data_IF_983981775851
#
_entry.id   IF_983981775851
#
_cell.length_a   1.000
_cell.length_b   1.000
_cell.length_c   1.000
_cell.angle_alpha   90.00
_cell.angle_beta   90.00
_cell.angle_gamma   90.00
#
_symmetry.space_group_name_H-M   'P 1'
#
loop_
_entity.id
_entity.type
_entity.pdbx_description
1 polymer ?
#
# COMPACT_ATOMS: atom_id res chain seq x y z
N UNK A 1 -45.02 42.03 33.64
CA UNK A 1 -44.82 40.75 33.94
C UNK A 1 -44.86 40.22 32.36
N UNK A 2 -43.92 40.01 31.39
CA UNK A 2 -43.93 39.46 29.79
C UNK A 2 -42.88 38.50 29.79
N UNK A 3 -42.89 37.73 29.95
CA UNK A 3 -41.80 36.25 29.63
C UNK A 3 -41.59 36.50 28.09
N UNK A 4 -40.67 36.65 27.43
CA UNK A 4 -40.48 36.13 25.99
C UNK A 4 -39.01 35.31 26.10
N UNK A 5 -39.33 33.82 25.51
CA UNK A 5 -39.05 32.88 25.35
C UNK A 5 -37.48 33.11 24.60
N UNK A 6 -35.82 32.83 25.70
CA UNK A 6 -35.28 33.24 24.19
C UNK A 6 -34.66 31.13 23.54
N UNK A 7 -35.27 30.75 22.59
CA UNK A 7 -35.43 29.38 21.75
C UNK A 7 -33.75 29.15 22.03
N UNK A 8 -33.30 28.54 22.37
CA UNK A 8 -31.97 27.70 22.01
C UNK A 8 -32.16 27.12 21.02
N UNK A 9 -31.35 27.46 19.85
CA UNK A 9 -30.37 26.93 18.83
C UNK A 9 -29.06 26.89 18.82
N UNK A 10 -29.23 24.77 19.44
CA UNK A 10 -28.18 24.11 19.78
C UNK A 10 -28.31 22.68 19.17
N UNK A 11 -28.36 22.19 17.98
CA UNK A 11 -28.33 21.37 17.50
C UNK A 11 -28.14 20.97 15.84
N UNK A 12 -26.91 20.96 15.72
CA UNK A 12 -26.62 20.14 14.30
C UNK A 12 -25.23 19.36 14.36
N UNK A 13 -24.10 19.99 15.18
CA UNK A 13 -22.73 19.53 14.76
C UNK A 13 -22.29 17.60 15.15
N UNK A 14 -23.56 16.80 15.65
CA UNK A 14 -23.26 15.75 16.25
C UNK A 14 -23.64 15.29 15.36
N UNK A 15 -24.71 15.22 14.24
CA UNK A 15 -25.03 14.23 13.80
C UNK A 15 -24.54 14.01 12.38
N UNK A 16 -23.45 15.35 11.82
CA UNK A 16 -22.67 14.82 10.71
C UNK A 16 -21.35 14.16 10.75
N UNK A 17 -21.12 14.14 12.05
CA UNK A 17 -19.48 13.47 12.62
C UNK A 17 -19.88 12.09 13.20
N UNK A 18 -20.87 12.21 12.97
CA UNK A 18 -21.75 10.42 13.57
C UNK A 18 -21.89 9.70 12.25
N UNK A 19 -22.57 10.23 11.09
CA UNK A 19 -22.83 9.75 9.85
C UNK A 19 -21.21 9.80 8.93
N UNK A 20 -20.38 11.09 9.10
CA UNK A 20 -19.48 10.61 8.55
C UNK A 20 -18.51 9.55 9.23
N UNK A 21 -18.28 9.33 10.88
CA UNK A 21 -17.57 8.09 10.98
C UNK A 21 -18.48 6.64 10.79
N UNK A 22 -19.83 6.58 10.62
CA UNK A 22 -20.10 5.57 10.49
C UNK A 22 -20.20 4.99 8.81
N UNK A 23 -19.99 6.32 7.88
CA UNK A 23 -19.57 5.90 6.27
C UNK A 23 -18.02 5.72 6.35
N UNK A 24 -17.36 6.04 7.17
CA UNK A 24 -15.74 5.51 7.59
C UNK A 24 -15.82 3.92 7.99
N UNK A 25 -16.58 4.01 9.06
CA UNK A 25 -16.59 2.53 9.39
C UNK A 25 -16.85 1.74 8.26
N UNK A 26 -18.10 1.93 7.46
CA UNK A 26 -18.27 0.60 6.96
C UNK A 26 -17.74 0.65 5.25
N UNK A 27 -16.91 1.66 5.10
CA UNK A 27 -15.84 1.66 4.03
C UNK A 27 -14.60 0.80 4.21
N UNK A 28 -14.25 0.83 5.53
CA UNK A 28 -12.89 0.13 6.47
C UNK A 28 -13.74 -1.54 6.22
N UNK A 29 -14.23 -2.06 6.74
CA UNK A 29 -15.03 -2.35 7.03
C UNK A 29 -15.45 -3.70 5.25
N UNK A 30 -15.82 -3.12 4.14
CA UNK A 30 -15.60 -3.38 3.03
C UNK A 30 -14.19 -3.56 2.41
N UNK A 31 -13.02 -2.87 2.97
CA UNK A 31 -11.73 -3.14 2.48
C UNK A 31 -11.06 -4.28 2.70
N UNK A 32 -11.61 -4.30 3.99
CA UNK A 32 -10.92 -5.74 4.86
C UNK A 32 -11.30 -6.74 4.19
N UNK A 33 -12.75 -6.81 4.13
CA UNK A 33 -13.69 -8.30 3.48
C UNK A 33 -12.60 -8.07 1.81
N UNK A 34 -12.62 -6.82 1.60
CA UNK A 34 -11.65 -7.43 -0.10
C UNK A 34 -10.66 -7.49 -0.12
N UNK A 35 -9.68 -7.26 0.83
CA UNK A 35 -8.40 -8.08 1.04
C UNK A 35 -8.52 -9.54 1.81
N UNK A 36 -9.52 -10.18 2.06
CA UNK A 36 -9.69 -11.10 3.18
C UNK A 36 -9.90 -12.27 1.82
N UNK A 37 -10.98 -11.34 0.83
CA UNK A 37 -11.31 -12.41 -0.38
C UNK A 37 -10.08 -12.08 -1.16
N UNK A 38 -8.98 -11.67 -1.21
CA UNK A 38 -7.89 -11.76 -2.30
C UNK A 38 -6.69 -12.48 -1.63
N UNK A 39 -6.97 -12.68 -0.43
CA UNK A 39 -6.04 -14.13 0.50
C UNK A 39 -6.57 -15.30 -0.29
N UNK A 40 -8.09 -15.42 0.50
CA UNK A 40 -8.89 -16.42 -0.30
C UNK A 40 -8.96 -17.34 -1.18
N UNK A 41 -8.76 -16.32 -2.26
CA UNK A 41 -8.90 -16.77 -3.96
C UNK A 41 -7.55 -17.06 -4.30
N UNK A 42 -6.30 -16.33 -3.31
CA UNK A 42 -4.87 -17.25 -3.85
C UNK A 42 -4.42 -18.53 -3.14
N UNK A 43 -4.71 -18.30 -1.82
CA UNK A 43 -4.59 -19.72 -1.02
C UNK A 43 -5.34 -21.10 -1.79
N UNK A 44 -6.92 -20.71 -2.29
CA UNK A 44 -7.52 -21.73 -2.86
C UNK A 44 -6.88 -21.74 -4.57
N UNK A 45 -6.05 -21.31 -4.51
CA UNK A 45 -5.29 -21.39 -6.13
C UNK A 45 -6.65 -21.33 -7.56
N UNK A 46 -7.25 -19.83 -6.98
CA UNK A 46 -8.52 -19.94 -7.85
C UNK A 46 -8.42 -18.14 -8.87
N UNK A 47 -7.41 -18.76 -10.09
CA UNK A 47 -7.12 -17.60 -10.66
C UNK A 47 -8.23 -17.21 -10.85
N UNK A 48 -9.43 -16.96 -12.02
CA UNK A 48 -10.41 -16.43 -11.84
C UNK A 48 -10.96 -15.48 -10.75
N UNK A 49 -11.03 -16.10 -9.54
CA UNK A 49 -11.16 -14.98 -8.55
C UNK A 49 -10.09 -14.05 -8.17
N UNK A 50 -8.66 -14.59 -8.53
CA UNK A 50 -7.53 -13.62 -8.38
C UNK A 50 -7.74 -12.60 -9.74
N UNK A 51 -8.13 -12.57 -10.49
CA UNK A 51 -8.68 -11.81 -11.74
C UNK A 51 -9.60 -11.12 -11.61
N UNK A 52 -10.69 -11.29 -10.57
CA UNK A 52 -11.40 -10.67 -10.14
C UNK A 52 -11.15 -9.83 -9.15
N UNK A 53 -9.82 -10.12 -8.02
CA UNK A 53 -9.92 -8.96 -7.19
C UNK A 53 -8.91 -7.92 -7.45
N UNK A 54 -8.45 -8.44 -8.76
CA UNK A 54 -7.26 -7.37 -9.26
C UNK A 54 -8.04 -6.30 -10.34
N UNK A 55 -7.45 -4.97 -10.41
CA UNK A 55 -7.59 -4.17 -11.13
C UNK A 55 -7.22 -4.53 -12.10
N UNK A 56 -7.96 -4.86 -13.60
CA UNK A 56 -6.83 -5.65 -15.13
C UNK A 56 -6.62 -3.90 -15.98
N UNK A 57 -5.20 -3.61 -15.42
CA UNK A 57 -4.54 -2.43 -15.87
C UNK A 57 -3.19 -2.52 -15.78
N UNK A 58 -2.70 -1.94 -16.91
CA UNK A 58 -1.08 -2.21 -17.52
C UNK A 58 -0.44 -1.11 -16.45
N UNK A 59 -1.26 -0.65 -15.17
CA UNK A 59 -0.48 -0.10 -14.10
C UNK A 59 -0.72 -0.73 -13.13
N UNK A 60 -0.77 -1.89 -12.92
CA UNK A 60 -1.00 -2.61 -11.35
C UNK A 60 0.09 -2.69 -11.36
N UNK A 61 0.88 -3.26 -10.41
CA UNK A 61 1.78 -3.93 -9.36
C UNK A 61 1.54 -5.07 -8.26
N UNK A 62 2.40 -6.19 -8.45
CA UNK A 62 2.43 -7.17 -7.25
C UNK A 62 3.98 -7.01 -7.19
N UNK A 63 4.61 -6.74 -6.14
CA UNK A 63 5.74 -6.58 -5.51
C UNK A 63 6.00 -8.09 -4.27
N UNK A 64 7.04 -8.73 -4.49
CA UNK A 64 7.15 -9.31 -3.03
C UNK A 64 8.82 -9.17 -2.41
N UNK A 65 9.25 -9.00 -1.33
CA UNK A 65 10.23 -9.02 -0.85
C UNK A 65 10.96 -9.49 0.27
N UNK A 66 11.89 -10.20 0.05
CA UNK A 66 12.49 -10.90 0.60
C UNK A 66 13.98 -11.27 0.75
N UNK A 67 15.23 -11.68 1.33
CA UNK A 67 16.45 -11.63 1.75
C UNK A 67 16.89 -12.57 0.29
N UNK A 68 16.25 -13.42 -0.14
CA UNK A 68 16.72 -14.57 -1.19
C UNK A 68 15.66 -14.61 -2.30
N UNK A 69 14.54 -13.89 -2.22
CA UNK A 69 13.58 -13.72 -2.93
C UNK A 69 12.79 -12.64 -3.34
N UNK A 70 13.05 -11.96 -4.08
CA UNK A 70 12.43 -10.72 -4.58
C UNK A 70 12.04 -11.02 -6.45
N UNK A 71 10.28 -10.66 -6.19
CA UNK A 71 9.69 -10.59 -7.27
C UNK A 71 9.21 -9.21 -7.86
N UNK A 72 9.15 -8.87 -8.79
CA UNK A 72 7.76 -7.49 -9.27
C UNK A 72 7.44 -7.99 -10.63
N UNK A 73 5.92 -7.86 -10.46
CA UNK A 73 5.22 -7.87 -11.69
C UNK A 73 4.13 -6.70 -12.31
N UNK A 74 4.83 -6.30 -13.22
CA UNK A 74 4.26 -4.78 -13.75
C UNK A 74 2.81 -5.20 -14.36
N UNK A 75 2.12 -4.55 -14.69
CA UNK A 75 0.71 -4.93 -15.17
C UNK A 75 -0.20 -6.02 -15.11
N UNK A 76 -1.58 -6.58 -15.46
CA UNK A 76 -2.15 -7.51 -15.55
C UNK A 76 -1.84 -8.65 -16.31
N UNK A 77 -0.83 -8.40 -17.37
CA UNK A 77 -0.74 -10.14 -17.92
C UNK A 77 0.74 -10.20 -17.28
N UNK A 78 1.27 -9.35 -16.67
CA UNK A 78 2.37 -10.49 -16.06
C UNK A 78 1.84 -10.65 -15.01
N UNK A 79 0.93 -10.15 -14.11
CA UNK A 79 0.72 -10.97 -12.70
C UNK A 79 -0.02 -11.91 -13.23
N UNK A 80 -1.25 -11.92 -13.93
CA UNK A 80 -2.02 -13.33 -14.64
C UNK A 80 -1.23 -14.01 -15.02
N UNK A 81 0.03 -14.28 -15.82
CA UNK A 81 0.73 -15.31 -15.88
C UNK A 81 1.49 -15.84 -14.70
N UNK A 82 2.17 -15.03 -14.15
CA UNK A 82 2.74 -15.92 -13.16
C UNK A 82 1.68 -16.49 -12.27
N UNK A 83 0.62 -15.73 -11.85
CA UNK A 83 -0.40 -16.68 -11.03
C UNK A 83 -1.00 -18.01 -11.95
N UNK A 84 -1.13 -18.17 -13.09
CA UNK A 84 -1.63 -19.18 -14.09
C UNK A 84 -0.40 -20.33 -13.72
N UNK A 85 0.75 -20.08 -14.31
CA UNK A 85 2.10 -20.83 -14.11
C UNK A 85 2.33 -21.31 -12.54
N UNK A 86 1.67 -20.47 -11.79
CA UNK A 86 2.15 -21.11 -10.25
C UNK A 86 1.31 -22.10 -9.78
N UNK A 87 -0.16 -21.85 -10.30
CA UNK A 87 -1.43 -22.83 -9.92
C UNK A 87 -1.01 -23.74 -10.76
N UNK A 88 -1.08 -23.65 -12.19
CA UNK A 88 -1.07 -24.82 -12.52
C UNK A 88 0.08 -26.15 -12.30
N UNK A 89 1.28 -24.97 -11.65
CA UNK A 89 2.32 -25.97 -11.27
C UNK A 89 1.88 -26.91 -10.09
N UNK A 90 1.42 -26.27 -8.92
CA UNK A 90 0.84 -27.03 -8.16
C UNK A 90 -0.89 -26.60 -7.86
N UNK A 91 -1.65 -27.45 -8.18
CA UNK A 91 -2.80 -26.67 -8.61
C UNK A 91 -3.89 -26.98 -7.17
N UNK A 92 -2.98 -28.06 -6.25
CA UNK A 92 -3.53 -28.33 -4.61
C UNK A 92 -3.98 -26.97 -3.92
N UNK A 93 -5.03 -26.33 -3.40
CA UNK A 93 -4.99 -25.40 -2.31
C UNK A 93 -4.04 -25.69 -1.42
N UNK A 94 -3.43 -24.20 -1.05
CA UNK A 94 -2.43 -24.15 -0.35
C UNK A 94 -2.72 -24.60 0.96
N UNK A 95 -2.36 -25.94 1.90
CA UNK A 95 -2.51 -26.35 3.05
C UNK A 95 -1.53 -25.16 4.29
N UNK A 96 -2.36 -24.28 4.66
CA UNK A 96 -2.03 -22.86 5.06
C UNK A 96 -2.54 -22.30 6.07
N UNK A 97 -2.76 -21.73 7.21
CA UNK A 97 -3.71 -21.10 7.41
C UNK A 97 -3.31 -19.44 7.22
N UNK A 98 -3.90 -18.70 7.43
CA UNK A 98 -3.40 -17.72 7.56
C UNK A 98 -4.31 -16.53 8.78
N UNK A 99 -3.68 -15.56 9.35
CA UNK A 99 -4.24 -14.32 9.86
C UNK A 99 -4.30 -12.78 9.40
N UNK A 100 -4.81 -11.83 9.51
CA UNK A 100 -4.58 -10.93 8.55
C UNK A 100 -4.70 -9.87 9.85
N UNK A 101 -3.95 -9.01 10.35
CA UNK A 101 -3.98 -8.05 11.78
C UNK A 101 -3.20 -6.78 12.11
N UNK A 102 -3.54 -5.80 12.72
CA UNK A 102 -2.74 -4.71 12.46
C UNK A 102 -3.04 -3.69 11.61
N UNK A 103 -4.14 -4.05 10.83
CA UNK A 103 -4.78 -3.08 9.66
C UNK A 103 -4.39 -1.36 10.50
N UNK A 104 -3.86 -1.09 8.92
CA UNK A 104 -4.07 0.72 9.45
C UNK A 104 -4.75 1.34 8.05
N UNK A 105 -5.68 1.48 8.35
CA UNK A 105 -6.64 1.96 6.50
C UNK A 105 -6.95 2.99 6.50
N UNK A 106 -6.57 3.85 5.51
CA UNK A 106 -6.67 5.05 5.27
C UNK A 106 -7.64 5.12 3.55
N UNK A 107 -8.84 5.68 3.71
CA UNK A 107 -9.08 5.88 2.53
C UNK A 107 -9.92 7.50 2.13
N UNK A 108 -10.18 7.12 0.64
CA UNK A 108 -10.80 8.33 0.39
C UNK A 108 -11.87 8.52 -0.52
N UNK A 109 -13.08 7.23 -0.24
CA UNK A 109 -14.14 6.87 -0.52
C UNK A 109 -13.82 6.12 -2.26
N UNK A 110 -12.59 6.59 -2.78
CA UNK A 110 -12.28 5.93 -4.81
C UNK A 110 -11.44 5.30 -4.34
N UNK A 111 -10.67 5.74 -3.42
CA UNK A 111 -8.99 4.95 -3.01
C UNK A 111 -8.87 4.47 -1.46
N UNK A 112 -8.40 3.43 -1.39
CA UNK A 112 -8.00 2.75 -0.18
C UNK A 112 -6.38 2.81 0.02
N UNK A 113 -6.11 2.84 1.20
CA UNK A 113 -4.63 2.32 1.65
C UNK A 113 -4.65 1.60 2.57
N UNK A 114 -4.25 0.23 2.79
CA UNK A 114 -4.03 -1.03 3.82
C UNK A 114 -2.43 -1.17 4.11
N UNK A 115 -2.22 -1.45 5.28
CA UNK A 115 -1.04 -1.47 6.03
C UNK A 115 -1.80 -2.35 7.10
N UNK A 116 -1.27 -3.69 6.66
CA UNK A 116 -1.46 -5.02 7.38
C UNK A 116 -0.27 -6.35 7.59
N UNK A 117 -0.61 -6.79 9.03
CA UNK A 117 1.04 -7.95 9.02
C UNK A 117 -0.20 -9.08 8.33
N UNK A 118 0.31 -9.82 7.65
CA UNK A 118 -0.35 -11.40 7.39
C UNK A 118 0.74 -12.00 7.49
N UNK A 119 0.03 -13.14 8.46
CA UNK A 119 0.79 -14.24 8.85
C UNK A 119 0.12 -15.44 8.42
N UNK A 120 1.33 -16.21 7.94
CA UNK A 120 0.16 -17.62 7.27
C UNK A 120 1.38 -18.74 7.96
N UNK A 121 0.89 -19.69 8.67
CA UNK A 121 0.68 -20.81 9.50
C UNK A 121 1.13 -21.96 8.52
N UNK A 122 1.76 -23.14 8.19
CA UNK A 122 1.71 -24.22 7.62
C UNK A 122 0.68 -25.27 8.46
N UNK A 123 -0.22 -25.84 7.74
CA UNK A 123 -0.82 -26.72 8.00
C UNK A 123 -0.25 -28.25 8.99
N UNK A 124 0.30 -28.29 7.84
CA UNK A 124 1.03 -29.49 7.93
C UNK A 124 2.40 -29.08 9.03
N UNK A 125 3.22 -29.68 9.96
CA UNK A 125 3.89 -29.90 10.02
C UNK A 125 4.34 -30.92 10.13
N UNK A 126 4.89 -31.48 8.73
CA UNK A 126 6.13 -32.74 8.48
C UNK A 126 7.36 -31.88 8.89
N UNK A 127 7.35 -32.49 10.42
CA UNK A 127 8.93 -31.98 10.59
C UNK A 127 10.11 -32.31 9.94
N UNK A 128 9.79 -33.37 8.73
CA UNK A 128 10.84 -33.62 8.18
C UNK A 128 10.71 -33.16 7.06
N UNK A 129 10.01 -32.84 6.44
CA UNK A 129 9.75 -31.97 4.92
C UNK A 129 10.25 -30.39 5.29
N UNK A 130 10.33 -29.86 6.28
CA UNK A 130 11.14 -28.42 6.41
C UNK A 130 11.75 -28.31 7.66
N UNK A 131 12.59 -28.61 8.11
CA UNK A 131 13.12 -28.57 9.67
C UNK A 131 13.48 -27.09 9.95
N UNK A 132 13.35 -26.21 8.73
CA UNK A 132 14.03 -24.67 9.24
C UNK A 132 12.68 -24.08 8.55
N UNK A 133 11.67 -24.23 8.40
CA UNK A 133 10.11 -22.89 8.40
C UNK A 133 10.42 -22.71 10.12
N UNK A 134 9.74 -21.69 10.28
CA UNK A 134 9.31 -20.77 10.68
C UNK A 134 7.90 -21.08 11.68
N UNK A 135 7.31 -21.62 12.90
CA UNK A 135 6.08 -21.63 12.92
C UNK A 135 5.05 -21.22 12.26
N UNK A 136 5.29 -20.03 11.99
CA UNK A 136 4.71 -18.63 10.90
C UNK A 136 5.49 -17.82 10.24
N UNK A 137 4.56 -17.59 8.65
CA UNK A 137 5.89 -16.83 8.07
C UNK A 137 4.97 -15.39 7.82
N UNK A 138 5.56 -14.19 8.29
CA UNK A 138 5.07 -12.83 8.64
C UNK A 138 5.19 -12.12 7.55
N UNK A 139 4.32 -11.29 6.76
CA UNK A 139 4.19 -10.40 5.47
C UNK A 139 3.88 -8.99 6.17
N UNK A 140 4.79 -8.03 6.38
CA UNK A 140 4.15 -6.30 6.50
C UNK A 140 3.86 -6.35 5.00
N UNK A 141 2.19 -6.22 4.76
CA UNK A 141 1.74 -5.84 3.65
C UNK A 141 1.34 -4.16 3.11
N UNK A 142 1.21 -3.31 2.20
CA UNK A 142 0.62 -2.70 1.88
C UNK A 142 0.00 -2.25 0.70
N UNK A 143 -1.00 -2.29 0.98
CA UNK A 143 -2.03 -2.31 -0.31
C UNK A 143 -2.44 -0.95 -0.69
N UNK A 144 -2.55 -0.42 -1.84
CA UNK A 144 -3.51 -0.03 -3.05
C UNK A 144 -4.65 -0.42 -3.78
N UNK A 145 -5.35 -0.24 -2.84
CA UNK A 145 -6.92 -0.17 -3.79
C UNK A 145 -7.78 0.63 -4.41
N UNK A 146 -8.41 0.39 -5.62
CA UNK A 146 -9.39 1.40 -6.10
C UNK A 146 -10.87 0.80 -6.24
N UNK A 147 -11.81 1.78 -6.00
CA UNK A 147 -13.13 1.28 -6.01
C UNK A 147 -13.82 1.52 -7.48
N UNK A 148 -13.86 0.37 -8.18
CA UNK A 148 -14.07 0.14 -9.65
C UNK A 148 -15.52 -0.50 -9.83
N UNK A 149 -16.57 -0.01 -10.52
CA UNK A 149 -18.38 -0.01 -9.98
C UNK A 149 -18.35 -1.37 -9.00
N UNK A 150 -18.18 -0.07 -7.38
CA UNK A 150 -18.58 -0.43 -6.37
C UNK A 150 -17.66 -1.65 -5.86
N UNK A 151 -16.69 -1.92 -6.15
CA UNK A 151 -16.18 -2.99 -5.72
C UNK A 151 -14.50 -2.44 -5.25
N UNK A 152 -14.09 -2.77 -4.50
CA UNK A 152 -12.63 -2.22 -4.62
C UNK A 152 -11.34 -3.75 -5.44
N UNK A 153 -10.83 -3.06 -6.02
CA UNK A 153 -9.55 -3.72 -6.94
C UNK A 153 -8.10 -3.25 -6.22
N UNK A 154 -7.30 -4.53 -6.31
CA UNK A 154 -5.97 -3.80 -5.81
C UNK A 154 -5.10 -3.14 -7.02
N UNK A 155 -4.72 -2.39 -6.77
CA UNK A 155 -3.76 -1.72 -8.12
C UNK A 155 -2.25 -1.95 -7.62
N UNK A 156 -1.98 -2.05 -6.40
CA UNK A 156 -0.59 -2.06 -5.92
C UNK A 156 -0.47 -3.16 -4.58
N UNK A 157 0.48 -3.69 -5.02
CA UNK A 157 0.58 -4.76 -3.46
C UNK A 157 2.11 -4.81 -3.37
N UNK A 158 2.62 -4.25 -2.18
CA UNK A 158 3.95 -4.16 -1.42
C UNK A 158 4.09 -5.22 0.14
N UNK A 159 4.03 -6.85 -0.53
CA UNK A 159 5.05 -7.55 0.65
C UNK A 159 6.35 -7.27 0.87
N UNK A 160 6.59 -7.17 2.52
CA UNK A 160 8.14 -7.58 2.91
C UNK A 160 7.76 -8.47 4.06
N UNK A 161 8.96 -9.61 3.89
CA UNK A 161 9.36 -10.16 4.93
C UNK A 161 10.40 -10.58 5.91
N UNK A 162 9.90 -9.00 6.78
CA UNK A 162 10.73 -8.48 7.82
C UNK A 162 11.89 -9.70 8.47
N UNK A 163 11.07 -10.69 8.46
CA UNK A 163 12.17 -12.06 9.23
C UNK A 163 13.59 -12.16 8.53
N UNK A 164 12.96 -11.96 7.23
CA UNK A 164 14.72 -12.12 6.00
C UNK A 164 15.17 -10.96 5.68
N UNK A 165 14.39 -9.94 5.34
CA UNK A 165 14.86 -8.83 4.69
C UNK A 165 15.48 -7.54 5.14
N UNK A 166 16.44 -6.80 5.28
CA UNK A 166 17.35 -5.88 5.62
C UNK A 166 16.72 -5.18 4.79
N UNK A 167 16.58 -3.66 5.97
CA UNK A 167 16.41 -2.05 5.10
C UNK A 167 17.51 -1.93 4.86
N UNK A 168 18.47 -2.06 4.96
CA UNK A 168 19.73 -1.56 4.97
C UNK A 168 20.89 -1.83 3.69
N UNK A 169 20.30 -3.23 3.25
CA UNK A 169 21.30 -4.32 2.42
C UNK A 169 21.06 -3.62 0.88
N UNK A 170 20.07 -3.48 0.17
CA UNK A 170 19.56 -3.40 -0.94
C UNK A 170 18.92 -2.26 -1.42
N UNK A 171 19.85 -1.50 -2.29
CA UNK A 171 19.30 -0.25 -2.82
C UNK A 171 18.54 -0.08 -4.17
N UNK A 172 18.77 -1.47 -4.89
CA UNK A 172 18.05 -2.08 -5.68
C UNK A 172 16.35 -1.81 -5.33
N UNK A 173 15.97 -2.22 -4.05
CA UNK A 173 15.05 -2.51 -3.96
C UNK A 173 14.31 -1.04 -3.52
N UNK A 174 14.51 -0.25 -2.77
CA UNK A 174 14.14 0.95 -2.75
C UNK A 174 14.08 1.34 -4.09
N UNK A 175 14.75 1.29 -4.90
CA UNK A 175 14.99 1.71 -6.21
C UNK A 175 13.43 1.23 -7.18
N UNK A 176 13.20 0.20 -6.70
CA UNK A 176 12.21 -0.55 -7.31
C UNK A 176 11.04 -0.12 -7.22
N UNK A 177 10.63 0.40 -5.56
CA UNK A 177 9.71 0.54 -5.16
C UNK A 177 9.61 2.14 -5.57
N UNK A 178 10.37 3.02 -5.60
CA UNK A 178 10.56 4.15 -6.27
C UNK A 178 10.12 4.38 -7.73
N UNK A 179 10.05 3.22 -8.75
CA UNK A 179 9.76 3.12 -9.97
C UNK A 179 8.27 3.07 -9.75
N UNK A 180 7.90 2.20 -8.85
CA UNK A 180 6.36 2.05 -9.03
C UNK A 180 5.34 3.59 -8.58
N UNK A 181 6.41 4.07 -7.56
CA UNK A 181 5.47 5.32 -7.58
C UNK A 181 5.85 6.40 -8.44
N UNK A 182 6.68 6.49 -9.99
CA UNK A 182 6.97 6.89 -10.86
C UNK A 182 6.23 6.69 -12.02
N UNK A 183 5.83 5.22 -11.81
CA UNK A 183 4.64 4.97 -12.93
C UNK A 183 2.85 5.60 -13.13
N UNK A 184 3.00 5.59 -11.27
CA UNK A 184 1.79 6.55 -10.73
C UNK A 184 1.24 7.73 -11.27
N UNK A 185 2.82 8.70 -10.58
CA UNK A 185 3.24 10.09 -11.26
C UNK A 185 3.28 10.80 -12.74
N UNK A 186 3.98 9.34 -13.55
CA UNK A 186 3.52 9.61 -15.07
C UNK A 186 2.18 9.76 -15.45
N UNK A 187 1.20 8.73 -14.71
CA UNK A 187 0.10 8.69 -15.45
C UNK A 187 -0.97 9.32 -14.67
N UNK A 188 -0.37 10.49 -13.53
CA UNK A 188 -0.90 11.91 -13.18
C UNK A 188 -2.03 10.48 -11.93
N UNK A 189 -1.65 9.64 -11.54
CA UNK A 189 -1.98 8.88 -10.47
C UNK A 189 -1.43 9.62 -9.22
N UNK A 190 -1.74 10.87 -8.38
CA UNK A 190 -0.17 11.17 -7.39
C UNK A 190 -0.83 10.93 -6.31
N UNK A 191 -2.27 10.89 -6.12
CA UNK A 191 -2.66 9.73 -4.67
C UNK A 191 -1.90 8.43 -4.25
N UNK A 192 -2.30 7.91 -5.60
CA UNK A 192 -0.69 6.14 -6.01
C UNK A 192 0.21 6.49 -5.35
N UNK A 193 0.64 7.50 -6.14
CA UNK A 193 2.45 7.81 -6.23
C UNK A 193 2.64 8.01 -4.54
N UNK A 194 2.06 8.98 -4.00
CA UNK A 194 2.48 9.77 -2.89
C UNK A 194 2.53 8.52 -1.78
N UNK A 195 1.14 7.51 -2.06
CA UNK A 195 1.18 6.14 -1.08
C UNK A 195 2.65 5.18 -0.91
N UNK A 196 3.00 5.21 -2.15
CA UNK A 196 3.81 3.89 -2.77
C UNK A 196 5.28 4.76 -2.50
N UNK A 197 5.59 5.88 -2.88
CA UNK A 197 6.84 6.83 -2.16
C UNK A 197 6.88 6.75 -0.37
N UNK A 198 5.81 7.12 0.08
CA UNK A 198 5.48 6.99 1.46
C UNK A 198 6.07 5.48 2.29
N UNK A 199 5.52 4.54 1.53
CA UNK A 199 5.67 3.06 1.81
C UNK A 199 7.60 2.69 1.67
N UNK A 200 7.87 3.42 0.43
CA UNK A 200 9.48 3.57 0.50
C UNK A 200 10.37 4.41 1.13
N UNK A 201 9.51 5.71 1.90
CA UNK A 201 10.50 6.37 3.17
C UNK A 201 10.21 5.51 4.30
N UNK A 202 9.22 4.54 4.40
CA UNK A 202 8.91 3.89 6.02
C UNK A 202 9.87 2.67 5.42
N UNK A 203 10.20 1.70 4.55
CA UNK A 203 11.26 1.02 4.51
C UNK A 203 12.76 1.53 4.21
N UNK A 204 12.87 2.91 3.72
CA UNK A 204 13.96 2.86 3.29
C UNK A 204 14.26 4.96 4.26
N UNK A 205 14.02 4.74 5.36
CA UNK A 205 14.10 6.23 6.21
C UNK A 205 15.33 6.95 5.92
N UNK A 206 16.62 6.18 5.69
CA UNK A 206 17.85 7.39 5.90
C UNK A 206 18.05 7.30 4.13
N UNK A 207 17.59 6.75 3.54
CA UNK A 207 17.55 6.50 2.00
C UNK A 207 17.03 8.29 1.72
N UNK A 208 17.80 9.56 1.00
CA UNK A 208 17.69 10.67 0.43
C UNK A 208 16.63 10.49 -0.46
N UNK A 209 17.32 9.63 -1.21
CA UNK A 209 16.15 9.59 -3.03
C UNK A 209 14.44 9.81 -2.68
N UNK A 210 14.33 8.56 -1.33
CA UNK A 210 12.62 8.29 -1.61
C UNK A 210 11.92 9.72 -0.42
N UNK A 211 12.97 10.43 0.18
CA UNK A 211 12.65 12.19 0.16
C UNK A 211 12.12 12.72 -0.84
N UNK A 212 13.37 12.33 -1.27
CA UNK A 212 13.15 13.50 -2.75
C UNK A 212 12.26 13.20 -3.44
N UNK A 213 11.54 12.01 -3.70
CA UNK A 213 10.37 11.61 -4.94
C UNK A 213 9.38 11.25 -4.71
N UNK A 214 9.51 11.48 -2.72
CA UNK A 214 7.98 11.90 -2.47
C UNK A 214 7.67 13.31 -2.30
N UNK A 215 8.89 13.85 -1.86
CA UNK A 215 8.61 15.41 -2.65
C UNK A 215 8.37 15.94 -3.89
N UNK A 216 8.75 15.38 -4.99
CA UNK A 216 8.11 15.51 -6.14
C UNK A 216 6.71 14.97 -6.24
N UNK A 217 6.26 13.73 -5.77
CA UNK A 217 4.93 13.57 -5.46
C UNK A 217 3.80 14.81 -5.10
N UNK A 218 4.36 15.02 -3.83
CA UNK A 218 3.29 16.09 -3.09
C UNK A 218 3.73 17.22 -4.24
N UNK A 219 4.62 17.20 -4.71
CA UNK A 219 4.68 18.66 -5.60
C UNK A 219 3.40 18.66 -6.99
N UNK A 220 3.88 17.35 -7.77
CA UNK A 220 2.94 17.15 -8.47
C UNK A 220 1.37 17.28 -7.85
N UNK A 221 1.06 17.25 -6.61
CA UNK A 221 -0.17 16.72 -6.41
C UNK A 221 -0.84 18.25 -5.32
N UNK A 222 0.15 19.24 -6.06
CA UNK A 222 -0.29 20.19 -5.69
C UNK A 222 0.21 21.04 -4.23
N UNK A 223 0.44 20.02 -3.24
CA UNK A 223 0.91 20.05 -1.79
C UNK A 223 2.30 20.70 -1.66
N UNK A 224 2.20 22.03 -2.19
CA UNK A 224 3.50 22.56 -1.82
C UNK A 224 4.16 22.58 -0.51
N UNK A 225 3.29 22.49 0.47
CA UNK A 225 4.15 22.62 2.03
C UNK A 225 4.65 21.34 2.23
N UNK A 226 4.19 19.88 1.85
CA UNK A 226 4.74 18.65 2.14
C UNK A 226 5.85 18.19 1.15
N UNK A 227 5.67 19.38 0.17
CA UNK A 227 6.87 18.76 -1.32
C UNK A 227 8.00 19.67 -0.34
N UNK A 228 7.81 20.72 0.22
CA UNK A 228 9.12 21.49 0.83
C UNK A 228 9.60 20.96 2.31
N UNK A 229 9.10 19.95 2.83
CA UNK A 229 9.24 19.15 4.40
C UNK A 229 10.18 18.26 3.38
N UNK A 230 9.71 17.68 2.41
CA UNK A 230 10.47 16.00 2.17
C UNK A 230 11.48 16.68 1.08
N UNK A 231 11.59 17.52 0.34
CA UNK A 231 12.64 17.55 -0.24
C UNK A 231 13.76 18.19 1.18
N UNK A 232 13.51 18.93 2.06
CA UNK A 232 14.47 19.00 3.17
C UNK A 232 15.40 18.34 3.52
N UNK A 233 14.28 17.53 3.74
CA UNK A 233 14.52 16.29 4.28
C UNK A 233 15.22 15.72 3.72
N UNK A 234 15.42 15.26 2.41
CA UNK A 234 16.14 14.48 1.58
C UNK A 234 17.62 15.23 1.98
N UNK A 235 17.46 16.84 1.34
CA UNK A 235 19.04 17.79 1.50
C UNK A 235 19.73 17.58 3.33
N UNK A 236 18.81 17.19 4.14
CA UNK A 236 19.45 17.08 5.00
C UNK A 236 20.15 15.87 4.66
N UNK A 237 19.71 14.59 4.47
CA UNK A 237 20.50 13.50 4.31
C UNK A 237 21.75 12.95 2.98
N UNK A 238 20.98 13.92 1.81
CA UNK A 238 22.34 14.23 0.73
C UNK A 238 22.76 15.74 0.72
N UNK A 239 23.25 16.50 1.07
CA UNK A 239 23.80 17.78 1.07
C UNK A 239 24.31 18.47 -0.33
N UNK A 240 24.75 17.71 -1.31
CA UNK A 240 25.07 17.33 -2.66
C UNK A 240 23.79 17.16 -3.66
N UNK A 241 22.79 16.55 -3.17
CA UNK A 241 21.57 16.36 -4.26
C UNK A 241 21.13 17.75 -4.68
N UNK A 242 21.39 17.90 -6.33
CA UNK A 242 21.25 19.00 -7.18
C UNK A 242 19.65 19.25 -7.36
N UNK A 243 18.75 18.29 -7.30
CA UNK A 243 17.54 17.99 -7.17
C UNK A 243 16.59 18.56 -6.50
N UNK A 244 16.97 18.25 -5.20
CA UNK A 244 16.53 18.79 -3.74
C UNK A 244 16.70 20.27 -3.56
N UNK A 245 17.77 21.17 -4.16
CA UNK A 245 18.18 22.47 -3.99
C UNK A 245 17.33 23.26 -4.95
N UNK A 246 17.57 22.20 -6.42
CA UNK A 246 16.50 22.88 -7.04
C UNK A 246 15.16 22.94 -6.98
N UNK A 247 14.53 22.33 -6.40
CA UNK A 247 13.07 21.79 -6.11
C UNK A 247 13.01 23.16 -4.89
N UNK A 248 13.85 23.22 -4.22
CA UNK A 248 14.02 24.33 -3.29
C UNK A 248 13.89 25.80 -3.45
N UNK A 249 14.80 25.72 -4.13
CA UNK A 249 14.99 26.86 -4.51
C UNK A 249 13.81 28.01 -5.41
N UNK A 250 12.81 26.84 -5.93
CA UNK A 250 11.79 26.86 -6.69
C UNK A 250 10.66 27.37 -6.51
N UNK A 251 10.42 26.09 -5.24
CA UNK A 251 9.12 26.24 -3.93
C UNK A 251 9.05 27.34 -3.12
N UNK A 252 10.59 28.24 -2.47
CA UNK A 252 10.32 28.61 -1.46
C UNK A 252 10.39 30.32 -2.28
N UNK A 253 10.36 30.74 -3.91
CA UNK A 253 10.16 31.99 -4.04
C UNK A 253 8.84 32.04 -4.34
N UNK A 254 8.70 33.86 -3.81
CA UNK A 254 7.19 34.05 -3.30
C UNK A 254 6.41 34.13 -4.47
#
# INVERSE_FOLDING_TARGET
MKHIAISLVLFSMAASTSLIAVGQSNDEEAIKNAIKNGWEVSTAKNANGVKAVWKQDPNVVNTFIGRFNYTRANGWDSIAAITDRSFNANPKPSRTGYSLRNYNIRSNGNMAFAEYVAVVTPVDSDPNSFPYVPDSIHFNTYQVLEKVNDQWKTVALVNTNPESYETNTDHAIETDINEIGYRFLTTKRYNEAIEVFKTNVKLYPNMWNTYDSLGEAYMAAGNKKLAIENYEKSMKLNPKSESGKAALAKLKQP
#
